data_IF_520538111776
#
_entry.id   IF_520538111776
#
_cell.length_a   1.000
_cell.length_b   1.000
_cell.length_c   1.000
_cell.angle_alpha   90.00
_cell.angle_beta   90.00
_cell.angle_gamma   90.00
#
_symmetry.space_group_name_H-M   'P 1'
#
loop_
_entity.id
_entity.type
_entity.pdbx_description
1 polymer ?
#
# COMPACT_ATOMS: atom_id res chain seq x y z
N UNK A 1 2.50 -0.66 -8.65
CA UNK A 1 2.33 0.46 -7.62
C UNK A 1 2.97 0.10 -6.18
N UNK A 2 3.39 0.93 -5.42
CA UNK A 2 4.05 1.12 -4.04
C UNK A 2 3.34 1.46 -3.23
N UNK A 3 3.78 1.06 -2.02
CA UNK A 3 3.13 1.57 -0.59
C UNK A 3 4.05 2.72 -0.32
N UNK A 4 3.93 3.93 0.12
CA UNK A 4 4.75 4.91 1.01
C UNK A 4 4.01 5.20 2.22
N UNK A 5 5.35 5.28 3.37
CA UNK A 5 4.71 6.26 4.47
C UNK A 5 5.46 7.27 4.84
N UNK A 6 4.48 8.44 5.21
CA UNK A 6 5.27 9.61 5.96
C UNK A 6 5.06 9.38 6.87
N UNK A 7 6.14 9.73 8.00
CA UNK A 7 6.28 9.88 9.84
C UNK A 7 6.54 11.13 10.18
N UNK A 8 6.06 11.73 11.13
CA UNK A 8 5.56 13.20 11.76
C UNK A 8 5.80 13.97 10.57
N UNK A 9 5.55 14.27 9.23
CA UNK A 9 5.11 15.45 8.72
C UNK A 9 6.25 15.24 7.43
N UNK A 10 7.21 13.92 7.88
CA UNK A 10 8.64 14.08 7.07
C UNK A 10 8.07 13.65 5.53
N UNK A 11 9.25 13.35 4.67
CA UNK A 11 9.08 13.02 3.41
C UNK A 11 8.80 11.35 3.11
N UNK A 12 8.08 11.45 2.06
CA UNK A 12 7.35 9.86 2.18
C UNK A 12 8.56 9.15 1.50
N UNK A 13 8.48 7.88 1.79
CA UNK A 13 9.34 6.65 1.79
C UNK A 13 9.09 5.41 1.41
N UNK A 14 9.44 4.61 0.79
CA UNK A 14 8.71 3.26 0.48
C UNK A 14 8.31 2.52 1.98
N UNK A 15 7.50 2.12 2.13
CA UNK A 15 7.73 1.15 3.37
C UNK A 15 8.33 0.26 3.78
N UNK A 16 9.12 -0.73 2.74
CA UNK A 16 10.22 -1.42 3.22
C UNK A 16 11.32 -0.53 3.36
N UNK A 17 11.84 0.31 2.79
CA UNK A 17 12.99 1.10 2.61
C UNK A 17 12.58 1.93 4.63
N UNK A 18 11.40 2.21 4.73
CA UNK A 18 11.15 3.18 6.01
C UNK A 18 10.95 2.08 7.47
N UNK A 19 11.55 0.38 6.95
CA UNK A 19 11.91 -0.50 7.84
C UNK A 19 10.71 -0.97 8.53
N UNK A 20 9.55 -0.98 7.56
CA UNK A 20 8.36 -2.12 7.36
C UNK A 20 8.87 -3.64 6.96
N UNK A 21 7.75 -4.47 6.49
CA UNK A 21 8.16 -5.37 6.32
C UNK A 21 6.60 -5.95 5.99
N UNK A 22 6.67 -6.66 4.83
CA UNK A 22 5.46 -7.84 4.34
C UNK A 22 4.93 -8.80 5.26
N UNK A 23 4.07 -8.71 5.68
CA UNK A 23 3.77 -10.39 6.90
C UNK A 23 2.80 -11.11 5.44
N UNK A 24 2.18 -10.51 4.61
CA UNK A 24 1.19 -11.40 3.16
C UNK A 24 1.75 -10.37 2.10
N UNK A 25 0.84 -10.49 1.18
CA UNK A 25 0.78 -10.16 0.01
C UNK A 25 1.54 -9.03 -0.55
N UNK A 26 3.16 -8.80 -0.68
CA UNK A 26 4.03 -7.90 -0.38
C UNK A 26 4.48 -7.63 -1.87
N UNK A 27 4.77 -6.93 -2.50
CA UNK A 27 5.38 -6.22 -3.53
C UNK A 27 6.20 -8.12 -4.84
N UNK A 28 5.55 -8.08 -5.73
CA UNK A 28 5.82 -9.13 -6.74
C UNK A 28 6.72 -9.04 -7.82
N UNK A 29 7.47 -7.99 -8.08
CA UNK A 29 8.20 -7.74 -8.85
C UNK A 29 8.95 -6.41 -9.12
N UNK A 30 10.07 -6.36 -9.87
CA UNK A 30 10.64 -5.51 -10.02
C UNK A 30 10.40 -4.62 -10.93
N UNK A 31 10.34 -3.42 -11.24
CA UNK A 31 10.27 -2.34 -12.14
C UNK A 31 11.24 -2.57 -13.56
N UNK A 32 11.14 -2.65 -14.66
CA UNK A 32 12.04 -2.39 -15.58
C UNK A 32 12.53 -0.89 -15.79
N UNK A 33 13.29 -0.53 -15.83
CA UNK A 33 13.95 0.76 -16.19
C UNK A 33 13.66 1.25 -17.65
N UNK A 34 13.35 0.24 -18.22
CA UNK A 34 13.31 0.56 -19.76
C UNK A 34 12.53 1.38 -20.38
N UNK A 35 11.62 1.68 -19.36
CA UNK A 35 10.34 1.80 -20.22
C UNK A 35 9.71 3.05 -19.67
N UNK A 36 10.65 4.11 -19.03
CA UNK A 36 10.67 5.23 -17.96
C UNK A 36 9.55 5.70 -16.74
N UNK A 37 9.32 4.49 -16.62
CA UNK A 37 8.54 4.58 -14.85
C UNK A 37 8.81 5.33 -13.91
N UNK A 38 8.46 6.34 -13.68
CA UNK A 38 8.82 6.52 -12.05
C UNK A 38 9.33 6.13 -10.97
N UNK A 39 8.86 4.72 -10.89
CA UNK A 39 9.43 4.01 -10.14
C UNK A 39 10.34 2.45 -10.60
N UNK A 40 10.70 3.06 -11.53
CA UNK A 40 11.84 1.77 -12.38
C UNK A 40 12.83 1.38 -11.51
N UNK A 41 13.51 0.74 -11.61
CA UNK A 41 13.82 -0.81 -10.67
C UNK A 41 14.05 -0.73 -9.11
N UNK A 42 12.46 0.09 -8.82
CA UNK A 42 11.96 -0.55 -7.70
C UNK A 42 10.97 -1.87 -7.42
N UNK A 43 11.12 -2.34 -6.13
CA UNK A 43 10.08 -3.32 -5.81
C UNK A 43 8.71 -2.64 -5.88
N UNK A 44 7.89 -3.40 -6.56
CA UNK A 44 6.14 -3.00 -6.62
C UNK A 44 5.32 -3.75 -6.54
N UNK A 45 4.39 -3.92 -6.51
CA UNK A 45 2.96 -4.64 -7.30
C UNK A 45 2.94 -4.21 -8.53
N UNK A 46 3.16 -5.34 -9.75
CA UNK A 46 2.51 -5.09 -11.25
C UNK A 46 1.90 -6.42 -11.84
N UNK A 47 0.86 -6.01 -12.74
CA UNK A 47 0.47 -6.79 -13.47
C UNK A 47 -0.56 -6.91 -12.89
N UNK A 48 -1.24 -8.33 -13.52
CA UNK A 48 -3.05 -8.38 -12.93
C UNK A 48 -2.49 -9.21 -12.09
N UNK A 49 -3.29 -9.15 -10.98
CA UNK A 49 -3.73 -10.10 -9.88
C UNK A 49 -4.06 -11.21 -9.59
N UNK A 50 -5.56 -11.02 -10.51
CA UNK A 50 -6.66 -12.05 -10.61
C UNK A 50 -7.52 -11.75 -9.92
N UNK A 51 -7.59 -10.37 -9.29
CA UNK A 51 -8.70 -10.12 -8.04
C UNK A 51 -7.90 -9.37 -7.16
N UNK A 52 -8.43 -9.25 -5.70
CA UNK A 52 -8.16 -8.74 -4.46
C UNK A 52 -7.15 -9.72 -4.04
N UNK A 53 -5.98 -9.20 -3.13
CA UNK A 53 -5.15 -9.59 -2.72
C UNK A 53 -4.67 -9.34 -1.18
N UNK A 54 -5.25 -10.05 -0.41
CA UNK A 54 -4.78 -9.09 1.18
C UNK A 54 -3.32 -9.35 1.27
N UNK A 55 -3.27 -7.75 1.86
CA UNK A 55 -1.89 -7.16 2.14
C UNK A 55 -1.90 -7.04 3.14
N UNK A 56 -1.01 -7.53 4.22
CA UNK A 56 -0.83 -7.23 5.41
C UNK A 56 0.99 -7.13 5.57
N UNK A 57 0.73 -5.74 6.27
CA UNK A 57 2.09 -5.10 6.56
C UNK A 57 2.57 -4.85 8.06
N UNK A 58 4.15 -5.15 8.34
CA UNK A 58 4.50 -4.61 9.55
C UNK A 58 4.44 -3.13 9.31
N UNK A 59 4.03 -2.22 10.56
CA UNK A 59 4.74 -0.68 10.00
C UNK A 59 6.05 -0.95 10.87
N UNK A 60 6.99 0.45 10.17
CA UNK A 60 8.16 0.30 10.55
C UNK A 60 8.14 1.06 12.12
N UNK A 61 9.58 0.78 13.24
CA UNK A 61 9.12 1.04 14.33
C UNK A 61 9.51 2.57 14.72
N UNK A 62 9.83 2.89 13.76
CA UNK A 62 9.99 4.82 13.61
C UNK A 62 8.45 5.21 14.01
N UNK A 63 7.20 4.44 13.28
CA UNK A 63 6.44 5.32 13.45
C UNK A 63 5.55 4.99 14.52
N UNK A 64 6.16 4.20 15.34
CA UNK A 64 5.20 3.79 16.90
C UNK A 64 5.07 5.30 17.61
N UNK A 65 3.72 5.59 17.75
CA UNK A 65 3.37 6.87 18.56
C UNK A 65 3.58 8.01 17.57
N UNK A 66 3.77 7.89 16.59
CA UNK A 66 3.49 8.95 15.19
C UNK A 66 2.70 9.13 14.75
N UNK A 67 2.15 10.25 14.33
CA UNK A 67 1.50 10.91 13.32
C UNK A 67 1.98 10.36 11.86
N UNK A 68 1.22 9.42 11.10
CA UNK A 68 1.46 8.71 10.06
C UNK A 68 0.58 9.26 8.66
N UNK A 69 1.41 9.24 7.57
CA UNK A 69 0.45 9.22 6.05
C UNK A 69 0.57 8.34 5.57
N UNK A 70 -0.34 7.78 5.00
CA UNK A 70 0.03 6.14 3.98
C UNK A 70 -0.19 7.04 2.56
N UNK A 71 0.79 6.38 1.76
CA UNK A 71 0.21 6.35 0.21
C UNK A 71 0.48 5.45 -0.64
N UNK A 72 -0.65 5.09 -1.30
CA UNK A 72 -0.58 4.46 -2.49
C UNK A 72 -0.05 5.18 -3.27
N UNK A 73 0.96 4.40 -4.38
CA UNK A 73 1.80 5.42 -5.71
C UNK A 73 1.16 4.65 -6.59
N UNK A 74 0.58 4.65 -7.75
CA UNK A 74 0.46 3.69 -8.87
C UNK A 74 1.23 5.28 -9.53
N UNK A 75 2.27 4.46 -10.42
CA UNK A 75 2.72 4.91 -11.54
C UNK A 75 2.44 4.32 -13.26
N UNK A 76 2.62 4.47 -13.52
CA UNK A 76 2.77 3.76 -15.46
C UNK A 76 4.34 4.39 -16.72
N UNK A 77 3.92 3.87 -16.99
CA UNK A 77 5.34 3.91 -17.93
C UNK A 77 5.01 4.01 -19.30
N UNK A 78 5.65 4.42 -20.25
CA UNK A 78 5.50 4.60 -21.98
C UNK A 78 5.25 3.84 -22.90
N UNK A 79 5.04 2.09 -22.12
CA UNK A 79 4.79 1.40 -23.51
C UNK A 79 3.05 1.07 -23.67
N UNK A 80 2.82 0.13 -22.90
CA UNK A 80 1.14 -0.23 -23.06
C UNK A 80 0.31 0.30 -21.92
N UNK A 81 -1.13 0.44 -21.64
CA UNK A 81 -1.80 0.88 -21.35
C UNK A 81 -2.97 -0.53 -20.78
N UNK A 82 -3.01 -0.13 -19.42
CA UNK A 82 -3.95 -1.17 -18.62
C UNK A 82 -5.31 -0.18 -17.38
N UNK A 83 -6.34 -1.21 -17.08
CA UNK A 83 -7.17 -1.20 -16.40
C UNK A 83 -7.00 -0.20 -15.04
N UNK A 84 -5.88 -0.47 -14.44
CA UNK A 84 -5.24 0.26 -13.22
C UNK A 84 -5.09 -0.07 -12.34
N UNK A 85 -5.37 0.05 -11.17
CA UNK A 85 -5.10 -0.25 -9.71
C UNK A 85 -6.17 -0.29 -8.83
N UNK A 86 -6.90 -0.77 -8.02
CA UNK A 86 -7.96 -0.69 -7.07
C UNK A 86 -7.43 -1.29 -5.70
N UNK A 87 -7.40 -0.03 -4.52
CA UNK A 87 -7.90 -0.56 -3.04
C UNK A 87 -8.82 -0.73 -2.15
N UNK A 88 -9.09 -0.99 -1.39
CA UNK A 88 -10.42 -1.53 -1.04
C UNK A 88 -10.20 -2.39 0.80
N UNK A 89 -11.03 -2.00 1.65
CA UNK A 89 -10.97 -2.50 2.92
C UNK A 89 -9.28 -1.98 3.70
N UNK A 90 -8.95 -0.86 3.30
CA UNK A 90 -7.89 -0.41 4.55
C UNK A 90 -8.26 -0.22 6.32
N UNK A 91 -7.53 -0.73 6.95
CA UNK A 91 -7.81 -1.09 7.90
C UNK A 91 -6.44 -1.24 8.49
N UNK A 92 -6.12 -0.96 10.20
CA UNK A 92 -5.02 -1.65 11.00
C UNK A 92 -5.75 -2.96 11.15
N UNK A 93 -5.03 -3.51 12.46
CA UNK A 93 -5.26 -4.90 12.15
C UNK A 93 -6.61 -4.87 13.51
N UNK A 94 -6.91 -4.04 13.56
CA UNK A 94 -8.20 -4.18 14.66
C UNK A 94 -9.57 -3.62 13.82
N UNK A 95 -9.65 -4.41 12.28
CA UNK A 95 -10.41 -4.28 11.62
C UNK A 95 -11.91 -4.42 11.93
N UNK A 96 -12.53 -3.38 13.01
CA UNK A 96 -13.62 -3.41 12.99
C UNK A 96 -15.04 -2.78 12.23
N UNK A 97 -15.01 -4.00 11.33
CA UNK A 97 -16.33 -3.63 10.55
C UNK A 97 -17.06 -4.30 11.54
N UNK A 98 -17.69 -3.16 12.52
CA UNK A 98 -19.13 -2.93 13.72
C UNK A 98 -20.13 -2.24 13.72
N UNK A 99 -20.73 -1.89 12.77
CA UNK A 99 -22.15 -1.50 12.23
C UNK A 99 -22.66 -2.28 13.81
N UNK A 100 -22.68 -1.56 14.65
CA UNK A 100 -23.42 -1.72 16.01
C UNK A 100 -25.04 -1.12 15.30
N UNK A 101 -26.18 -2.24 14.90
CA UNK A 101 -27.08 -1.74 15.19
C UNK A 101 -27.92 -2.10 16.82
N UNK A 102 -28.40 -0.87 17.39
CA UNK A 102 -29.01 -0.45 18.43
C UNK A 102 -29.97 0.08 18.00
N UNK A 103 -31.14 -0.90 18.16
CA UNK A 103 -32.57 -0.13 17.82
C UNK A 103 -32.72 0.20 19.42
N UNK A 104 -33.10 1.40 19.72
CA UNK A 104 -33.43 1.87 20.91
C UNK A 104 -34.93 2.11 20.48
N UNK A 105 -35.92 0.96 20.83
CA UNK A 105 -37.76 1.41 21.35
C UNK A 105 -38.03 0.36 21.37
N UNK A 106 -38.96 0.38 22.53
CA UNK A 106 -40.09 -0.68 22.89
C UNK A 106 -41.41 -0.68 21.72
#
# INVERSE_FOLDING_TARGET
>A
MVLEISINGGAFADIVAAGGSFVTGGYDRTISASFSSPIASRQAWSGNSGGFITTAVNLPAAAQGQNVVFRWRRATDSSIGAVGANIDDVCDINCHHRLRWQSLLQ
#
